data_IF_285789894021
#
_entry.id   IF_285789894021
#
_cell.length_a   1.000
_cell.length_b   1.000
_cell.length_c   1.000
_cell.angle_alpha   90.00
_cell.angle_beta   90.00
_cell.angle_gamma   90.00
#
_symmetry.space_group_name_H-M   'P 1'
#
loop_
_entity.id
_entity.type
_entity.pdbx_description
1 polymer ?
#
# COMPACT_ATOMS: atom_id res chain seq x y z
N UNK A 1 -45.02 -34.98 -9.65
CA UNK A 1 -44.49 -34.09 -9.82
C UNK A 1 -43.58 -33.66 -10.65
N UNK A 2 -43.58 -32.71 -11.39
CA UNK A 2 -42.72 -32.07 -12.27
C UNK A 2 -41.72 -30.73 -11.52
N UNK A 3 -40.39 -30.76 -11.92
CA UNK A 3 -39.47 -29.77 -11.67
C UNK A 3 -39.44 -29.23 -12.70
N UNK A 4 -39.69 -28.08 -12.97
CA UNK A 4 -39.36 -27.18 -13.75
C UNK A 4 -37.76 -26.38 -13.73
N UNK A 5 -37.20 -26.09 -14.73
CA UNK A 5 -35.56 -25.41 -14.56
C UNK A 5 -35.63 -23.83 -15.52
N UNK A 6 -35.26 -22.59 -14.83
CA UNK A 6 -35.02 -21.49 -15.48
C UNK A 6 -36.68 -21.60 -15.71
N UNK A 7 -37.56 -21.15 -14.73
CA UNK A 7 -38.92 -21.20 -14.73
C UNK A 7 -39.39 -19.50 -15.28
N UNK A 8 -40.19 -19.46 -15.70
CA UNK A 8 -41.13 -17.97 -16.28
C UNK A 8 -41.54 -17.24 -15.40
N UNK A 9 -42.13 -16.26 -15.02
CA UNK A 9 -43.23 -15.65 -14.07
C UNK A 9 -44.42 -16.18 -14.32
N UNK A 10 -45.07 -16.91 -15.21
CA UNK A 10 -46.00 -17.15 -15.20
C UNK A 10 -46.13 -18.86 -14.40
N UNK A 11 -44.88 -19.65 -14.66
CA UNK A 11 -44.77 -20.82 -13.67
C UNK A 11 -44.26 -20.58 -12.30
N UNK A 12 -43.79 -19.53 -12.23
CA UNK A 12 -43.65 -19.21 -10.54
C UNK A 12 -44.85 -19.07 -9.78
N UNK A 13 -45.77 -17.95 -10.90
CA UNK A 13 -47.09 -17.65 -9.96
C UNK A 13 -48.18 -18.90 -9.98
N UNK A 14 -48.14 -19.91 -11.00
CA UNK A 14 -48.82 -20.63 -10.96
C UNK A 14 -48.16 -22.27 -10.07
N UNK A 15 -46.56 -21.99 -10.11
CA UNK A 15 -45.70 -23.29 -9.26
C UNK A 15 -46.85 -23.62 -7.58
N UNK A 16 -46.17 -24.82 -7.26
CA UNK A 16 -46.30 -25.11 -5.94
C UNK A 16 -45.04 -24.78 -4.99
N UNK A 17 -44.41 -24.43 -5.24
CA UNK A 17 -42.66 -24.15 -4.95
C UNK A 17 -41.59 -23.69 -6.06
N UNK A 18 -41.51 -22.42 -5.47
CA UNK A 18 -40.07 -21.59 -5.80
C UNK A 18 -38.55 -21.47 -5.17
N UNK A 19 -37.63 -21.69 -5.80
CA UNK A 19 -36.96 -22.01 -5.27
C UNK A 19 -35.05 -21.86 -6.16
N UNK A 20 -34.25 -20.64 -5.79
CA UNK A 20 -33.32 -20.35 -6.29
C UNK A 20 -32.17 -20.48 -5.88
N UNK A 21 -30.95 -21.27 -6.71
CA UNK A 21 -30.41 -21.94 -6.32
C UNK A 21 -28.61 -21.02 -7.27
N UNK A 22 -28.32 -20.37 -6.12
CA UNK A 22 -26.56 -19.67 -6.77
C UNK A 22 -25.52 -20.73 -6.24
N UNK A 23 -23.92 -20.62 -7.19
CA UNK A 23 -22.95 -21.22 -6.92
C UNK A 23 -21.94 -21.61 -7.84
N UNK A 24 -21.17 -21.93 -7.34
CA UNK A 24 -19.77 -22.12 -8.02
C UNK A 24 -20.07 -23.28 -8.49
N UNK A 25 -18.77 -23.93 -9.68
CA UNK A 25 -18.81 -25.46 -10.04
C UNK A 25 -18.22 -26.26 -8.75
N UNK A 26 -17.98 -26.20 -7.70
CA UNK A 26 -17.84 -26.71 -6.62
C UNK A 26 -18.99 -26.85 -5.35
N UNK A 27 -19.67 -26.00 -5.76
CA UNK A 27 -21.10 -26.17 -4.33
C UNK A 27 -21.87 -24.61 -3.92
N UNK A 28 -22.72 -25.00 -3.98
CA UNK A 28 -23.75 -23.70 -3.58
C UNK A 28 -23.26 -22.73 -2.92
N UNK A 29 -23.25 -21.33 -2.79
CA UNK A 29 -23.65 -20.35 -1.79
C UNK A 29 -24.15 -19.36 -1.54
N UNK A 30 -25.22 -19.58 -2.18
CA UNK A 30 -26.97 -19.38 -1.95
C UNK A 30 -28.11 -20.04 -2.29
N UNK A 31 -29.05 -20.30 -1.32
CA UNK A 31 -30.46 -21.05 -1.90
C UNK A 31 -31.37 -19.96 -1.39
N UNK A 32 -32.50 -19.87 -1.97
CA UNK A 32 -33.81 -19.33 -1.54
C UNK A 32 -34.89 -19.85 -1.96
N UNK A 33 -35.77 -20.46 -0.87
CA UNK A 33 -36.58 -21.30 -0.84
C UNK A 33 -37.55 -20.85 -0.47
N UNK A 34 -39.01 -20.60 -1.56
CA UNK A 34 -40.22 -20.33 -1.06
C UNK A 34 -41.37 -21.41 -1.14
N UNK A 35 -41.79 -22.09 -0.05
CA UNK A 35 -42.98 -22.81 -0.27
C UNK A 35 -44.11 -22.46 0.08
N UNK A 36 -45.03 -22.70 -0.97
CA UNK A 36 -46.67 -22.37 -1.12
C UNK A 36 -47.73 -23.40 -0.56
N UNK A 37 -47.33 -25.09 -0.08
CA UNK A 37 -47.85 -25.86 -0.07
C UNK A 37 -46.89 -26.87 0.81
N UNK A 38 -48.18 -27.93 1.50
CA UNK A 38 -47.56 -28.87 2.31
C UNK A 38 -47.37 -30.16 1.56
N UNK A 39 -46.02 -30.77 2.36
CA UNK A 39 -45.99 -32.10 1.50
C UNK A 39 -44.72 -32.55 0.35
N UNK A 40 -43.57 -30.76 0.16
CA UNK A 40 -42.21 -31.22 -0.12
C UNK A 40 -41.56 -32.38 0.70
N UNK A 41 -41.28 -33.78 0.33
CA UNK A 41 -40.47 -34.06 0.54
C UNK A 41 -38.82 -34.55 0.50
N UNK A 42 -38.29 -34.40 1.11
CA UNK A 42 -36.63 -35.09 1.21
C UNK A 42 -35.94 -35.39 -0.36
N UNK A 43 -37.05 -36.09 -0.83
CA UNK A 43 -36.41 -37.43 -2.33
C UNK A 43 -36.67 -36.17 -3.23
N UNK A 44 -37.83 -35.06 -3.08
CA UNK A 44 -38.28 -34.21 -4.14
C UNK A 44 -37.19 -32.98 -4.14
N UNK A 45 -36.96 -32.40 -3.06
CA UNK A 45 -35.85 -31.19 -2.93
C UNK A 45 -34.50 -32.06 -3.36
N UNK A 46 -34.30 -33.19 -3.25
CA UNK A 46 -32.99 -34.08 -3.92
C UNK A 46 -32.67 -34.01 -4.89
N UNK A 47 -34.21 -34.26 -5.88
CA UNK A 47 -34.23 -34.39 -7.25
C UNK A 47 -34.16 -32.82 -7.91
N UNK A 48 -34.85 -31.82 -7.27
CA UNK A 48 -34.88 -30.26 -7.59
C UNK A 48 -33.55 -29.87 -7.59
N UNK A 49 -32.59 -30.19 -6.55
CA UNK A 49 -31.29 -29.81 -6.29
C UNK A 49 -30.51 -30.12 -7.50
N UNK A 50 -30.33 -31.51 -7.54
CA UNK A 50 -29.54 -32.57 -8.47
C UNK A 50 -30.09 -31.32 -9.66
N UNK A 51 -31.02 -30.94 -10.38
CA UNK A 51 -31.74 -30.76 -11.26
C UNK A 51 -31.09 -29.20 -11.81
N UNK A 52 -31.23 -28.50 -10.35
CA UNK A 52 -30.72 -27.39 -10.39
C UNK A 52 -29.07 -27.35 -10.49
N UNK A 53 -28.74 -27.88 -10.16
CA UNK A 53 -27.27 -28.05 -10.33
C UNK A 53 -26.11 -28.25 -11.67
N UNK A 54 -27.10 -29.01 -12.62
CA UNK A 54 -27.34 -29.36 -14.02
C UNK A 54 -27.55 -27.85 -14.41
N UNK A 55 -28.54 -27.46 -14.43
CA UNK A 55 -28.77 -26.21 -14.87
C UNK A 55 -27.42 -25.02 -14.35
N UNK A 56 -27.32 -25.12 -13.31
CA UNK A 56 -26.44 -24.23 -12.75
C UNK A 56 -25.06 -24.59 -13.67
N UNK A 57 -24.67 -25.31 -14.13
CA UNK A 57 -23.68 -26.01 -14.24
C UNK A 57 -23.37 -25.81 -15.72
N UNK A 58 -24.39 -25.92 -16.72
CA UNK A 58 -24.56 -25.15 -17.87
C UNK A 58 -24.29 -24.08 -18.08
N UNK A 59 -25.42 -22.90 -17.26
CA UNK A 59 -25.38 -21.77 -17.29
C UNK A 59 -23.80 -21.00 -17.03
N UNK A 60 -22.88 -21.94 -16.09
CA UNK A 60 -21.61 -21.43 -15.67
C UNK A 60 -20.71 -21.49 -17.15
N UNK A 61 -21.00 -22.60 -17.44
CA UNK A 61 -20.04 -23.03 -19.07
C UNK A 61 -20.43 -21.91 -20.30
N UNK A 62 -21.63 -21.59 -20.08
CA UNK A 62 -21.76 -20.68 -21.40
C UNK A 62 -21.31 -19.11 -20.66
N UNK A 63 -21.41 -18.74 -19.57
CA UNK A 63 -20.81 -17.71 -19.08
C UNK A 63 -19.19 -17.68 -19.17
N UNK A 64 -18.58 -18.87 -18.76
CA UNK A 64 -17.05 -19.29 -19.23
C UNK A 64 -16.49 -18.94 -20.49
N UNK A 65 -17.62 -19.07 -21.30
CA UNK A 65 -17.42 -18.71 -23.04
C UNK A 65 -16.94 -17.50 -23.30
N UNK A 66 -18.05 -16.66 -22.83
CA UNK A 66 -17.37 -14.94 -22.92
C UNK A 66 -16.56 -14.56 -21.57
N UNK A 67 -16.18 -15.22 -20.79
CA UNK A 67 -15.20 -14.72 -19.60
C UNK A 67 -14.90 -15.85 -18.94
N UNK A 68 -13.93 -16.57 -18.95
CA UNK A 68 -13.50 -18.08 -17.83
C UNK A 68 -12.41 -17.00 -16.79
N UNK A 69 -11.54 -16.05 -16.73
CA UNK A 69 -10.99 -15.50 -15.75
C UNK A 69 -11.40 -13.93 -15.69
N UNK A 70 -10.74 -13.52 -14.44
CA UNK A 70 -10.57 -12.26 -14.18
C UNK A 70 -9.90 -11.59 -14.81
N UNK A 71 -10.41 -10.20 -15.19
CA UNK A 71 -9.58 -9.36 -16.48
C UNK A 71 -8.11 -9.45 -15.25
N UNK A 72 -6.63 -9.14 -16.08
CA UNK A 72 -5.44 -8.64 -14.81
C UNK A 72 -5.20 -7.34 -14.72
N UNK A 73 -6.07 -6.32 -15.27
CA UNK A 73 -6.56 -4.99 -15.24
C UNK A 73 -7.72 -4.46 -15.13
N UNK A 74 -7.84 -3.58 -13.85
CA UNK A 74 -8.82 -2.94 -13.83
C UNK A 74 -9.29 -2.06 -14.94
N UNK A 75 -10.25 -1.63 -15.33
CA UNK A 75 -10.88 -0.05 -15.92
C UNK A 75 -9.83 0.74 -16.38
N UNK A 76 -9.05 1.89 -16.80
CA UNK A 76 -8.58 2.65 -17.10
C UNK A 76 -9.71 3.83 -16.62
N UNK A 77 -10.54 3.76 -16.10
CA UNK A 77 -11.99 4.83 -15.96
C UNK A 77 -12.42 4.20 -14.49
N UNK A 78 -12.19 3.05 -13.91
CA UNK A 78 -12.84 2.73 -12.75
C UNK A 78 -11.45 3.19 -12.05
N UNK A 79 -11.86 3.56 -11.03
CA UNK A 79 -11.31 4.13 -9.62
C UNK A 79 -10.21 2.69 -9.24
N UNK A 80 -8.73 3.34 -9.41
CA UNK A 80 -7.85 2.19 -8.83
C UNK A 80 -7.79 2.53 -7.27
N UNK A 81 -8.52 1.32 -6.34
CA UNK A 81 -8.50 1.43 -5.57
C UNK A 81 -6.76 0.77 -4.50
N UNK A 82 -6.01 1.58 -4.41
CA UNK A 82 -4.53 0.53 -3.81
C UNK A 82 -4.24 0.86 -2.68
N UNK A 83 -4.36 -0.14 -1.70
CA UNK A 83 -3.62 -0.06 -0.07
C UNK A 83 -2.13 -0.06 -0.26
N UNK A 84 -1.72 0.80 0.73
CA UNK A 84 -0.20 0.48 1.10
C UNK A 84 -0.15 0.00 2.80
N UNK A 85 0.87 -0.29 3.12
CA UNK A 85 0.87 -0.43 4.68
C UNK A 85 1.77 0.45 4.72
N UNK A 86 1.75 1.31 6.23
CA UNK A 86 2.99 1.89 7.05
C UNK A 86 2.80 1.89 8.30
N UNK A 87 3.95 2.04 8.53
CA UNK A 87 4.50 1.53 10.22
C UNK A 87 3.15 2.82 11.29
N UNK A 88 2.56 1.93 11.73
CA UNK A 88 1.69 2.89 12.94
C UNK A 88 2.50 3.86 13.90
N UNK A 89 3.77 3.84 13.83
CA UNK A 89 4.09 5.26 14.75
C UNK A 89 4.35 6.28 13.78
N UNK A 90 4.25 6.30 12.52
CA UNK A 90 3.87 6.70 11.27
C UNK A 90 3.12 7.55 10.91
N UNK A 91 1.41 6.81 11.43
CA UNK A 91 0.23 7.22 10.91
C UNK A 91 0.06 8.54 11.22
N UNK A 92 0.33 9.12 12.48
CA UNK A 92 0.62 10.69 12.88
C UNK A 92 1.25 11.49 11.93
N UNK A 93 2.04 11.25 11.55
CA UNK A 93 2.99 11.86 10.16
C UNK A 93 2.31 12.38 9.09
N UNK A 94 1.31 11.08 8.65
CA UNK A 94 0.76 11.05 7.60
C UNK A 94 -0.15 12.13 7.64
N UNK A 95 -0.86 12.16 8.40
CA UNK A 95 -2.32 13.01 8.84
C UNK A 95 -1.77 14.48 9.39
N UNK A 96 -1.15 14.56 10.19
CA UNK A 96 -0.52 15.74 10.40
C UNK A 96 -1.09 16.88 11.48
N UNK A 97 -0.97 17.17 11.80
CA UNK A 97 -1.42 18.28 12.67
C UNK A 97 -2.90 18.79 12.68
N UNK A 98 -3.64 18.61 12.76
CA UNK A 98 -5.54 18.49 12.25
C UNK A 98 -5.47 17.99 11.27
N UNK A 99 -5.17 16.89 11.00
CA UNK A 99 -5.26 16.54 9.57
C UNK A 99 -4.79 17.16 7.66
N UNK A 100 -4.03 18.27 8.45
CA UNK A 100 -3.44 19.08 7.51
C UNK A 100 -2.66 18.74 6.39
N UNK A 101 -1.54 17.84 6.57
CA UNK A 101 -0.90 17.06 5.88
C UNK A 101 -1.41 16.15 4.85
N UNK A 102 -2.53 15.35 5.60
CA UNK A 102 -3.62 14.62 4.27
C UNK A 102 -4.29 15.63 3.84
N UNK A 103 -4.84 16.24 4.18
CA UNK A 103 -5.78 17.32 3.26
C UNK A 103 -5.12 17.78 1.98
N UNK A 104 -3.72 18.40 2.30
CA UNK A 104 -2.90 18.65 1.20
C UNK A 104 -2.64 17.42 0.67
N UNK A 105 -2.49 16.22 0.61
CA UNK A 105 -1.93 15.43 -0.52
C UNK A 105 -2.92 15.02 -1.05
N UNK A 106 -4.63 14.97 -0.59
CA UNK A 106 -5.60 14.90 -1.06
C UNK A 106 -6.13 16.23 -1.85
N UNK A 107 -5.91 17.39 -2.06
CA UNK A 107 -5.68 18.25 -2.87
C UNK A 107 -4.77 18.82 -3.74
N UNK A 108 -3.67 18.12 -4.02
CA UNK A 108 -2.59 18.08 -5.00
C UNK A 108 -2.79 17.00 -5.74
N UNK A 109 -3.53 15.81 -5.30
CA UNK A 109 -3.58 14.28 -5.98
C UNK A 109 -4.77 14.16 -6.67
N UNK A 110 -6.28 14.76 -6.34
CA UNK A 110 -7.32 14.43 -5.80
C UNK A 110 -7.95 13.05 -6.05
N UNK A 111 -6.84 12.15 -5.04
CA UNK A 111 -7.42 10.94 -4.73
C UNK A 111 -7.94 10.98 -2.79
N UNK A 112 -8.78 10.16 -2.68
CA UNK A 112 -9.53 10.06 -1.43
C UNK A 112 -8.65 8.89 -0.61
N UNK A 113 -8.32 8.86 0.20
CA UNK A 113 -7.01 8.41 1.11
C UNK A 113 -7.76 8.34 2.46
N UNK A 114 -7.61 6.84 2.81
CA UNK A 114 -8.44 6.52 4.24
C UNK A 114 -7.11 5.63 5.20
N UNK A 115 -7.34 5.88 6.22
CA UNK A 115 -6.03 5.64 6.88
C UNK A 115 -6.64 5.03 8.17
N UNK A 116 -6.67 3.11 8.02
CA UNK A 116 -6.65 2.62 9.35
C UNK A 116 -5.36 2.33 10.74
N UNK A 117 -6.26 2.36 11.63
CA UNK A 117 -5.35 2.33 12.99
C UNK A 117 -4.19 0.98 12.98
N UNK A 118 -4.41 -0.04 11.55
CA UNK A 118 -3.62 -0.89 11.48
C UNK A 118 -2.05 -0.70 11.01
N UNK A 119 -2.23 0.35 10.43
CA UNK A 119 -1.49 0.89 9.36
C UNK A 119 -1.23 0.88 7.92
N UNK A 120 -3.05 0.46 7.47
CA UNK A 120 -3.11 0.12 6.04
C UNK A 120 -3.55 1.66 5.40
N UNK A 121 -3.24 1.80 4.20
CA UNK A 121 -3.78 3.10 3.62
C UNK A 121 -4.15 2.86 2.53
N UNK A 122 -5.54 2.83 1.87
CA UNK A 122 -6.23 3.05 1.24
C UNK A 122 -6.58 4.51 0.15
N UNK A 123 -6.25 3.73 -1.01
CA UNK A 123 -5.69 5.36 -1.60
C UNK A 123 -6.73 5.26 -2.71
N UNK A 124 -7.62 5.59 -2.79
CA UNK A 124 -8.50 5.57 -4.15
C UNK A 124 -8.67 7.14 -5.34
N UNK A 125 -8.77 6.62 -6.68
CA UNK A 125 -8.45 8.00 -7.39
C UNK A 125 -9.46 7.55 -9.05
N UNK A 126 -10.11 8.69 -9.56
CA UNK A 126 -10.20 8.18 -10.72
C UNK A 126 -9.19 8.44 -11.95
N UNK A 127 -7.59 8.71 -11.51
CA UNK A 127 -6.73 8.59 -12.05
C UNK A 127 -5.60 7.92 -11.65
N UNK A 128 -4.61 7.11 -12.57
CA UNK A 128 -3.76 6.22 -12.07
C UNK A 128 -2.57 7.18 -11.75
N UNK A 129 -2.64 8.24 -12.16
CA UNK A 129 -1.49 9.38 -11.68
C UNK A 129 -1.32 9.69 -10.50
N UNK A 130 -2.77 9.85 -10.14
CA UNK A 130 -3.23 10.54 -8.86
C UNK A 130 -2.72 9.27 -7.67
N UNK A 131 -3.38 8.52 -7.97
CA UNK A 131 -2.83 7.24 -6.95
C UNK A 131 -1.54 7.30 -6.96
N UNK A 132 -0.34 7.25 -8.32
CA UNK A 132 0.71 6.80 -7.95
C UNK A 132 1.29 7.95 -7.52
N UNK A 133 1.05 9.74 -7.51
CA UNK A 133 1.16 10.40 -6.96
C UNK A 133 1.14 10.28 -5.15
N UNK A 134 -0.18 9.92 -4.65
CA UNK A 134 -0.36 10.20 -3.28
C UNK A 134 0.81 9.01 -2.78
N UNK A 135 0.46 7.51 -3.62
CA UNK A 135 1.67 6.72 -2.96
C UNK A 135 2.75 6.86 -2.53
N UNK A 136 3.71 7.88 -4.00
CA UNK A 136 5.22 8.43 -3.66
C UNK A 136 4.87 9.77 -2.52
N UNK A 137 4.61 10.25 -2.09
CA UNK A 137 3.60 11.07 -1.08
C UNK A 137 4.16 10.71 0.08
N UNK A 138 3.08 10.16 0.54
CA UNK A 138 2.83 9.04 1.43
C UNK A 138 3.93 7.68 1.90
N UNK A 139 4.76 7.12 0.50
CA UNK A 139 6.22 6.89 1.11
C UNK A 139 7.30 7.57 1.29
N UNK A 140 7.25 9.04 0.74
CA UNK A 140 8.38 9.95 1.76
C UNK A 140 8.10 10.25 2.66
N UNK A 141 7.09 10.38 3.35
CA UNK A 141 6.48 10.57 5.02
C UNK A 141 6.77 9.65 5.40
N UNK A 142 6.53 8.01 5.24
CA UNK A 142 6.72 7.15 6.13
C UNK A 142 7.85 6.42 5.75
N UNK A 143 8.95 6.66 4.88
CA UNK A 143 10.09 6.45 4.83
C UNK A 143 11.29 6.17 6.38
N UNK A 144 11.50 4.87 6.79
CA UNK A 144 12.43 5.06 7.89
C UNK A 144 13.87 4.72 7.59
N UNK A 145 14.42 4.44 8.10
CA UNK A 145 16.14 4.64 7.99
C UNK A 145 16.51 3.56 8.23
N UNK A 146 16.86 2.88 7.92
CA UNK A 146 17.58 1.62 7.49
C UNK A 146 18.34 1.67 7.99
N UNK A 147 19.07 0.49 8.68
CA UNK A 147 20.35 0.54 9.72
C UNK A 147 20.80 -0.03 8.19
N UNK A 148 22.56 0.60 8.49
CA UNK A 148 23.44 0.14 7.14
C UNK A 148 23.16 1.11 5.91
N UNK A 149 21.99 2.04 5.90
CA UNK A 149 21.94 2.61 4.42
C UNK A 149 22.44 4.02 4.57
N UNK A 150 23.13 4.26 3.65
CA UNK A 150 23.70 5.86 3.42
C UNK A 150 22.75 6.50 3.14
N UNK A 151 22.57 7.73 3.35
CA UNK A 151 21.68 9.05 3.25
C UNK A 151 22.05 10.38 2.76
N UNK A 152 21.74 11.09 1.88
CA UNK A 152 22.01 12.48 1.78
C UNK A 152 21.47 13.26 2.52
N UNK A 153 22.07 14.05 3.90
CA UNK A 153 21.03 14.82 4.59
C UNK A 153 21.18 16.18 4.55
N UNK A 154 20.77 17.28 5.29
CA UNK A 154 21.20 18.69 5.42
C UNK A 154 21.23 18.85 7.08
N UNK A 155 22.37 19.25 6.98
CA UNK A 155 22.44 19.83 8.73
C UNK A 155 21.70 20.78 8.99
N UNK A 156 20.67 20.63 9.82
CA UNK A 156 19.94 21.30 10.68
C UNK A 156 20.55 22.76 11.65
N UNK A 157 21.33 21.90 12.32
CA UNK A 157 21.60 22.36 14.06
C UNK A 157 23.08 21.98 14.32
N UNK A 158 24.16 22.45 15.01
CA UNK A 158 25.75 22.26 15.36
C UNK A 158 25.27 22.23 16.48
N UNK A 159 25.93 21.48 17.55
CA UNK A 159 25.88 21.49 19.09
C UNK A 159 27.57 21.22 19.35
N UNK A 160 27.83 21.13 20.83
CA UNK A 160 28.69 20.86 20.66
C UNK A 160 29.79 19.33 21.04
N UNK A 161 28.85 18.51 21.19
CA UNK A 161 28.88 17.13 20.96
C UNK A 161 28.62 16.59 19.90
N UNK A 162 27.85 16.51 18.85
CA UNK A 162 27.25 16.58 17.19
C UNK A 162 26.72 17.53 16.87
N UNK A 163 26.09 16.93 15.32
CA UNK A 163 25.74 17.82 14.73
C UNK A 163 24.18 16.67 14.38
N UNK A 164 22.88 17.65 13.95
CA UNK A 164 21.73 17.32 13.94
C UNK A 164 21.53 17.52 12.18
N UNK A 165 21.72 16.41 11.81
CA UNK A 165 21.53 16.01 10.14
C UNK A 165 19.42 15.35 10.02
N UNK A 166 19.01 15.94 9.28
CA UNK A 166 17.61 15.90 8.42
C UNK A 166 18.10 14.64 7.42
N UNK A 167 17.50 13.52 7.08
CA UNK A 167 17.86 12.60 6.73
C UNK A 167 16.47 12.52 5.41
N UNK A 168 15.45 12.48 6.24
CA UNK A 168 14.04 12.90 5.49
C UNK A 168 12.72 14.19 6.35
N UNK A 169 12.05 14.39 5.81
CA UNK A 169 11.21 15.53 6.07
C UNK A 169 10.69 15.47 7.17
N UNK A 170 11.32 15.81 8.46
CA UNK A 170 10.83 15.31 9.83
C UNK A 170 11.29 14.51 10.55
N UNK A 171 12.47 13.84 10.16
CA UNK A 171 13.29 12.95 10.63
C UNK A 171 14.89 13.30 10.84
N UNK A 172 15.19 13.26 11.60
CA UNK A 172 16.67 14.14 12.40
C UNK A 172 17.58 12.88 12.56
N UNK A 173 18.28 12.75 12.65
CA UNK A 173 19.90 11.89 13.06
C UNK A 173 20.94 12.70 13.42
N UNK A 174 21.63 12.33 14.89
CA UNK A 174 22.55 12.39 15.20
C UNK A 174 24.00 12.26 14.83
N UNK A 175 24.94 13.28 14.54
CA UNK A 175 26.59 12.57 14.28
C UNK A 175 27.05 13.12 15.26
N UNK A 176 27.66 12.04 16.45
CA UNK A 176 28.16 12.14 17.63
C UNK A 176 29.52 12.57 16.65
N UNK A 177 30.54 13.56 17.50
CA UNK A 177 31.97 13.87 17.02
C UNK A 177 32.86 13.04 16.39
N UNK A 178 32.69 11.76 17.21
CA UNK A 178 33.56 10.78 17.10
C UNK A 178 33.65 10.38 15.65
N UNK A 179 32.29 10.58 15.34
CA UNK A 179 31.63 10.02 14.04
C UNK A 179 31.53 10.56 13.24
N UNK A 180 31.82 11.96 13.17
CA UNK A 180 32.24 12.63 11.93
C UNK A 180 33.54 12.68 11.19
N UNK A 181 34.86 12.31 11.27
CA UNK A 181 35.95 11.86 10.25
C UNK A 181 36.79 10.91 11.34
N UNK A 182 37.30 10.67 10.38
CA UNK A 182 38.88 9.58 10.61
C UNK A 182 39.81 9.82 11.36
N UNK A 183 39.53 11.29 11.37
CA UNK A 183 41.01 11.97 12.53
C UNK A 183 40.22 12.56 13.53
N UNK A 184 40.90 12.86 14.83
CA UNK A 184 40.81 13.93 15.87
C UNK A 184 40.18 14.95 15.41
N UNK A 185 38.37 15.38 15.51
CA UNK A 185 37.91 16.20 14.90
C UNK A 185 37.69 17.47 16.49
N UNK A 186 38.44 18.65 17.12
CA UNK A 186 38.48 18.85 18.10
C UNK A 186 37.12 19.75 17.82
N UNK A 187 36.53 20.50 17.07
CA UNK A 187 35.13 21.19 16.75
C UNK A 187 34.54 20.61 15.87
N UNK A 188 33.30 20.41 15.97
CA UNK A 188 31.94 19.94 14.92
C UNK A 188 31.84 21.24 13.54
N UNK A 189 31.95 22.28 13.88
CA UNK A 189 32.09 23.73 13.40
C UNK A 189 33.49 23.65 12.37
N UNK A 190 34.03 22.86 12.79
CA UNK A 190 35.52 23.08 11.68
C UNK A 190 35.07 21.82 10.55
N UNK A 191 34.56 21.04 10.86
CA UNK A 191 34.05 20.04 9.70
C UNK A 191 32.90 19.74 9.23
N UNK A 192 31.83 20.90 9.70
CA UNK A 192 29.99 21.02 9.50
C UNK A 192 29.67 22.08 9.11
N UNK A 193 28.87 22.63 8.60
CA UNK A 193 28.36 24.42 8.56
C UNK A 193 26.59 24.07 8.66
N UNK A 194 25.87 24.73 9.21
CA UNK A 194 24.34 24.52 8.78
C UNK A 194 24.01 24.66 7.78
N UNK A 195 22.92 23.88 7.28
CA UNK A 195 22.75 24.01 5.52
C UNK A 195 23.41 23.11 4.79
N UNK A 196 24.63 22.82 5.06
CA UNK A 196 25.72 21.54 4.22
C UNK A 196 24.68 20.24 4.17
N UNK A 197 25.24 19.91 2.87
CA UNK A 197 24.33 18.54 2.29
C UNK A 197 25.67 17.51 2.36
N UNK A 198 25.52 16.54 3.80
CA UNK A 198 26.60 15.33 3.65
C UNK A 198 25.82 13.91 4.11
N UNK A 199 26.25 13.39 3.51
CA UNK A 199 26.24 12.21 3.62
C UNK A 199 26.74 10.98 4.98
N UNK A 200 25.43 10.46 5.40
CA UNK A 200 25.35 9.62 6.27
C UNK A 200 24.83 8.72 6.35
N UNK A 201 25.67 7.71 7.26
CA UNK A 201 25.06 5.70 7.55
C UNK A 201 24.43 5.79 8.81
N UNK A 202 23.28 4.98 8.72
CA UNK A 202 22.71 4.92 9.78
C UNK A 202 23.44 3.58 10.38
N UNK A 203 23.78 4.39 11.79
CA UNK A 203 24.66 3.10 12.45
C UNK A 203 23.64 2.14 13.52
N UNK A 204 22.64 2.83 13.77
CA UNK A 204 21.44 2.43 14.83
C UNK A 204 20.34 3.10 15.07
N UNK A 205 19.01 2.40 15.44
CA UNK A 205 17.60 3.35 15.55
C UNK A 205 17.64 2.73 16.88
N UNK A 206 17.65 3.97 18.27
CA UNK A 206 17.46 3.68 19.27
C UNK A 206 15.63 3.01 19.31
N UNK A 207 15.17 2.58 20.54
CA UNK A 207 14.07 2.13 21.12
C UNK A 207 13.01 3.45 21.03
N UNK A 208 13.63 4.80 21.19
CA UNK A 208 12.97 5.52 21.65
C UNK A 208 12.80 6.53 20.10
N UNK A 209 13.17 5.98 19.20
CA UNK A 209 12.94 6.39 17.61
C UNK A 209 14.54 7.60 17.27
N UNK A 210 15.05 7.43 18.29
CA UNK A 210 16.57 8.37 17.81
C UNK A 210 17.70 7.85 17.20
N UNK A 211 17.90 8.40 16.19
CA UNK A 211 19.01 7.81 14.99
C UNK A 211 20.21 7.75 15.03
N UNK A 212 20.97 7.02 14.90
CA UNK A 212 22.18 7.65 15.24
C UNK A 212 23.12 7.75 14.06
N UNK A 213 23.78 8.40 13.35
CA UNK A 213 24.05 8.85 12.29
C UNK A 213 26.23 8.52 12.24
N UNK A 214 26.96 8.24 11.31
CA UNK A 214 27.98 7.83 11.07
C UNK A 214 28.06 8.62 9.63
N UNK A 215 29.09 9.59 9.75
CA UNK A 215 29.49 10.24 8.74
C UNK A 215 31.16 9.39 8.30
N UNK A 216 31.86 8.82 9.81
CA UNK A 216 33.09 8.05 8.73
C UNK A 216 32.63 6.70 8.32
N UNK A 217 32.13 6.26 8.53
CA UNK A 217 31.44 4.81 8.18
C UNK A 217 31.18 5.47 6.58
N UNK A 218 30.14 5.89 6.49
CA UNK A 218 29.75 6.81 4.87
C UNK A 218 30.94 6.92 3.90
N UNK A 219 31.83 7.69 4.73
CA UNK A 219 33.40 7.85 4.41
C UNK A 219 34.42 6.57 3.54
N UNK A 220 34.59 5.64 4.71
CA UNK A 220 35.20 4.63 5.01
C UNK A 220 34.47 3.42 3.62
N UNK A 221 33.11 3.66 3.51
CA UNK A 221 32.39 2.70 2.54
C UNK A 221 32.71 3.63 0.98
N UNK A 222 32.98 4.62 0.88
CA UNK A 222 33.43 5.50 -0.72
C UNK A 222 34.82 5.00 -0.54
N UNK A 223 35.59 5.41 0.21
CA UNK A 223 36.82 5.01 0.12
C UNK A 223 37.36 3.63 0.24
N UNK A 224 36.64 2.57 -0.02
CA UNK A 224 36.55 1.03 -0.64
C UNK A 224 36.50 0.68 -1.54
N UNK A 225 35.78 1.50 -2.81
CA UNK A 225 35.45 1.35 -3.97
C UNK A 225 36.33 2.75 -4.89
N UNK A 226 37.69 2.45 -5.34
CA UNK A 226 38.51 3.68 -6.04
C UNK A 226 37.51 3.38 -7.55
N UNK A 227 36.65 3.73 -7.79
CA UNK A 227 35.77 4.66 -9.04
C UNK A 227 35.41 5.54 -9.15
N UNK A 228 35.90 6.92 -9.37
CA UNK A 228 35.73 8.53 -9.78
C UNK A 228 34.16 7.86 -10.40
N UNK A 229 33.19 8.33 -10.22
CA UNK A 229 31.81 9.16 -10.77
C UNK A 229 32.55 10.42 -11.25
N UNK A 230 32.83 10.31 -11.86
CA UNK A 230 33.35 11.87 -12.70
C UNK A 230 32.04 12.90 -12.42
N UNK A 231 31.68 14.04 -12.30
CA UNK A 231 30.63 15.17 -12.65
C UNK A 231 30.37 15.40 -14.58
N UNK A 232 29.08 14.62 -14.55
CA UNK A 232 28.74 15.12 -16.35
C UNK A 232 29.27 16.40 -16.93
N UNK A 233 30.06 16.30 -17.59
CA UNK A 233 30.39 17.48 -18.09
C UNK A 233 29.39 17.65 -18.96
N UNK A 234 28.73 19.23 -19.06
CA UNK A 234 27.54 19.91 -19.85
C UNK A 234 28.30 20.21 -20.98
N UNK A 235 27.63 19.91 -22.32
CA UNK A 235 28.09 19.94 -23.24
C UNK A 235 27.45 21.46 -23.88
N UNK A 236 28.32 21.92 -23.70
CA UNK A 236 28.41 23.70 -24.36
C UNK A 236 28.03 23.92 -25.93
N UNK A 237 26.90 24.07 -26.44
CA UNK A 237 26.23 24.68 -27.73
C UNK A 237 27.21 25.86 -28.02
#
# INVERSE_FOLDING_TARGET
IAILSDILGDEDHLGDMDFKVCGTGKGITSIQMDIKITGVDKQILTDALNQAREGRLHILGEMAKALATPRADISKYAPKITTIRIPVSRIKDVIGPGGKVIKDIIARTGASIDIEDDGSVAIASPSSEGVEQAIKMIRALTQEAEVGKTYLGTVRRIMEFGAFVEIFPGTDGLVHISDLASGRVQKVEDVLKEGDEVMVKVVSVDRSGKIRLSRKEALAEQGGDGKQAAPPSVPKA
#
